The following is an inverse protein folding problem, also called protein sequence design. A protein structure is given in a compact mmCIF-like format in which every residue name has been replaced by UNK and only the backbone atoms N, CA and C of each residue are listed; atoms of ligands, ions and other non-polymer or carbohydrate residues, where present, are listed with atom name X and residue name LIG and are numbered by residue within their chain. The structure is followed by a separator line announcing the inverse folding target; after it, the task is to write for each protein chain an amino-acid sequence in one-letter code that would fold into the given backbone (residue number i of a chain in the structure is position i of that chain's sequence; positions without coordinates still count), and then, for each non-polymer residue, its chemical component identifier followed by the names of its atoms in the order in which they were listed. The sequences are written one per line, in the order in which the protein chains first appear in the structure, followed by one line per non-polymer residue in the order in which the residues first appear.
data_IF_636290577263
#
_entry.id   IF_636290577263
#
_cell.length_a   1.000
_cell.length_b   1.000
_cell.length_c   1.000
_cell.angle_alpha   90.00
_cell.angle_beta   90.00
_cell.angle_gamma   90.00
#
_symmetry.space_group_name_H-M   'P 1'
#
loop_
_entity.id
_entity.type
_entity.pdbx_description
1 polymer ?
#
# COMPACT_ATOMS: atom_id res chain seq x y z
N UNK A 1 -5.72 -7.15 -5.03
CA UNK A 1 -5.76 -7.17 -3.41
C UNK A 1 -5.35 -5.67 -3.40
N UNK A 2 -5.99 -4.41 -2.66
CA UNK A 2 -5.17 -3.33 -2.74
C UNK A 2 -4.22 -3.24 -1.67
N UNK A 3 -3.53 -1.85 -1.99
CA UNK A 3 -2.69 -1.11 -1.21
C UNK A 3 -3.26 -0.34 0.18
N UNK A 4 -2.48 -0.70 1.14
CA UNK A 4 -2.85 -0.32 2.50
C UNK A 4 -1.57 0.62 3.01
N UNK A 5 -2.36 1.62 4.18
CA UNK A 5 -1.12 2.71 4.65
C UNK A 5 -1.73 2.38 6.16
N UNK A 6 -0.86 2.80 7.12
CA UNK A 6 -1.00 2.82 8.13
C UNK A 6 -2.40 4.35 8.26
N UNK A 7 -3.03 3.95 9.11
CA UNK A 7 -4.08 5.10 9.59
C UNK A 7 -3.28 6.54 10.12
N UNK A 8 -2.18 6.35 10.96
CA UNK A 8 -1.31 7.12 11.56
C UNK A 8 -0.88 8.10 9.98
N UNK A 9 0.12 7.92 9.14
CA UNK A 9 0.59 8.33 8.06
C UNK A 9 -0.99 8.96 6.93
N UNK A 10 -1.59 8.51 7.02
CA UNK A 10 -3.08 9.16 6.40
C UNK A 10 -3.15 10.37 7.23
N UNK A 11 -3.36 9.96 8.48
CA UNK A 11 -3.21 11.78 9.48
C UNK A 11 -2.54 12.53 9.67
N UNK A 12 -1.13 12.00 9.40
CA UNK A 12 -0.39 12.91 9.60
C UNK A 12 -0.14 14.09 7.93
N UNK A 13 -0.36 13.31 6.88
CA UNK A 13 -0.45 13.50 5.49
C UNK A 13 -1.70 14.34 5.42
N UNK A 14 -2.90 14.42 6.40
CA UNK A 14 -3.74 15.45 5.76
C UNK A 14 -4.94 14.88 4.89
N UNK A 15 -4.53 13.86 4.46
CA UNK A 15 -5.52 13.28 3.06
C UNK A 15 -6.87 13.20 3.67
N UNK A 16 -7.85 13.96 2.61
CA UNK A 16 -9.06 13.65 3.20
C UNK A 16 -9.92 12.17 2.49
N UNK A 17 -10.08 11.32 3.57
CA UNK A 17 -11.20 10.27 3.24
C UNK A 17 -12.07 10.46 1.82
N UNK A 18 -12.11 9.38 1.06
CA UNK A 18 -12.79 9.30 -0.07
C UNK A 18 -13.96 8.31 0.02
N UNK A 19 -13.74 7.30 1.10
CA UNK A 19 -14.48 6.41 1.27
C UNK A 19 -15.14 5.48 2.45
N UNK A 20 -15.50 4.36 2.12
CA UNK A 20 -15.16 3.36 3.19
C UNK A 20 -15.40 2.01 3.56
N UNK A 21 -15.06 0.93 3.31
CA UNK A 21 -14.43 0.01 3.06
C UNK A 21 -14.76 -1.19 3.88
N UNK A 22 -15.12 -2.37 4.15
CA UNK A 22 -15.68 -3.59 4.82
C UNK A 22 -14.45 -4.33 4.50
N UNK A 23 -13.03 -4.24 5.52
CA UNK A 23 -12.10 -5.24 5.72
C UNK A 23 -12.05 -6.34 6.39
N UNK A 24 -11.78 -7.67 6.35
CA UNK A 24 -12.01 -8.80 6.54
C UNK A 24 -10.34 -9.29 7.22
N UNK A 25 -10.96 -9.61 8.51
CA UNK A 25 -9.02 -9.91 8.80
C UNK A 25 -9.48 -11.12 10.23
N UNK A 26 -8.66 -12.23 10.77
CA UNK A 26 -8.35 -12.84 11.29
C UNK A 26 -9.76 -13.12 12.04
N UNK A 27 -9.84 -12.19 12.93
CA UNK A 27 -10.49 -11.60 14.35
C UNK A 27 -11.86 -10.82 13.64
N UNK A 28 -12.54 -10.87 12.37
CA UNK A 28 -13.65 -10.23 11.86
C UNK A 28 -13.80 -9.86 10.65
N UNK A 29 -14.41 -8.51 10.40
CA UNK A 29 -14.26 -7.79 9.57
C UNK A 29 -15.10 -6.45 10.36
N UNK A 30 -13.91 -5.42 9.87
CA UNK A 30 -14.28 -3.91 10.60
C UNK A 30 -14.37 -2.87 9.14
N UNK A 31 -14.89 -2.01 9.44
CA UNK A 31 -15.45 -0.65 8.87
C UNK A 31 -13.69 -0.21 8.63
N UNK A 32 -13.00 0.24 7.67
CA UNK A 32 -11.72 1.19 7.61
C UNK A 32 -11.65 2.39 6.34
N UNK A 33 -11.57 3.48 6.74
CA UNK A 33 -11.57 4.53 5.72
C UNK A 33 -10.91 4.46 4.52
N UNK A 34 -11.13 4.86 3.18
CA UNK A 34 -10.66 4.80 2.01
C UNK A 34 -10.16 6.01 1.61
N UNK A 35 -8.77 6.22 1.62
CA UNK A 35 -7.68 7.53 0.98
C UNK A 35 -7.84 7.27 -0.95
N UNK A 36 -7.41 8.79 -1.23
CA UNK A 36 -7.07 8.88 -2.25
C UNK A 36 -5.64 9.06 -2.02
N UNK A 37 -4.40 8.83 -2.68
CA UNK A 37 -2.90 8.65 -2.48
C UNK A 37 -2.27 9.05 -3.99
N UNK A 38 -1.25 9.44 -3.85
CA UNK A 38 0.33 9.67 -4.38
C UNK A 38 1.09 9.42 -4.40
N UNK A 39 1.50 7.87 -4.56
CA UNK A 39 2.81 7.55 -4.19
C UNK A 39 3.95 7.82 -5.13
N UNK A 40 5.49 8.25 -4.41
CA UNK A 40 6.30 8.61 -5.16
C UNK A 40 7.28 7.41 -4.30
N UNK A 41 8.42 7.30 -5.22
CA UNK A 41 9.56 6.74 -4.85
C UNK A 41 10.91 7.37 -5.10
N UNK A 42 11.00 8.28 -4.42
CA UNK A 42 12.36 9.89 -4.89
C UNK A 42 13.76 9.09 -5.50
N UNK A 43 13.76 8.12 -4.67
CA UNK A 43 15.29 7.85 -4.88
C UNK A 43 15.33 7.02 -6.35
N UNK A 44 14.22 6.11 -6.31
CA UNK A 44 13.94 5.28 -7.78
C UNK A 44 13.60 6.35 -9.24
N UNK A 45 14.08 7.76 -9.06
CA UNK A 45 12.95 8.42 -10.22
C UNK A 45 12.06 8.15 -11.02
N UNK A 46 11.01 7.19 -9.97
CA UNK A 46 9.74 7.04 -10.73
C UNK A 46 8.64 8.11 -11.11
N UNK A 47 8.30 8.13 -11.70
CA UNK A 47 6.85 9.17 -11.59
C UNK A 47 5.89 8.49 -10.58
N UNK A 48 5.20 9.64 -10.04
CA UNK A 48 4.55 9.12 -8.77
C UNK A 48 3.22 8.28 -9.26
N UNK A 49 3.08 7.30 -8.50
CA UNK A 49 1.58 6.70 -9.24
C UNK A 49 0.26 6.88 -8.44
N UNK A 50 -0.40 7.57 -8.88
CA UNK A 50 -1.78 7.74 -8.39
C UNK A 50 -2.56 6.36 -8.42
N UNK A 51 -3.43 6.21 -6.73
CA UNK A 51 -3.95 5.48 -6.30
C UNK A 51 -5.73 6.21 -5.89
N UNK A 52 -6.70 5.70 -6.25
CA UNK A 52 -7.93 6.19 -6.38
C UNK A 52 -8.65 5.28 -4.75
N UNK A 53 -8.44 4.36 -4.68
CA UNK A 53 -8.19 3.96 -3.46
C UNK A 53 -7.35 3.03 -1.93
N UNK A 54 -7.05 3.45 -1.45
CA UNK A 54 -6.06 3.29 -0.80
C UNK A 54 -6.68 2.72 0.81
N UNK A 55 -6.93 1.66 1.21
CA UNK A 55 -7.12 1.45 2.86
C UNK A 55 -6.21 1.81 3.57
N UNK A 56 -6.87 2.36 5.11
CA UNK A 56 -6.55 3.04 5.78
C UNK A 56 -6.49 1.91 7.01
N UNK A 57 -5.03 1.24 7.43
CA UNK A 57 -5.37 0.04 7.97
C UNK A 57 -4.08 -0.03 9.70
N UNK A 58 -4.04 -0.48 10.61
CA UNK A 58 -3.29 -0.63 11.47
C UNK A 58 -2.13 -1.13 11.80
N UNK A 59 -0.91 -1.19 11.06
CA UNK A 59 -0.11 -1.67 10.86
C UNK A 59 1.57 -1.69 11.97
N UNK A 60 0.79 -0.37 13.11
CA UNK A 60 1.76 -0.19 14.04
C UNK A 60 2.17 -1.36 14.72
N UNK A 61 1.24 -2.63 14.48
CA UNK A 61 1.83 -3.64 15.76
C UNK A 61 2.93 -4.82 15.34
N UNK A 62 3.58 -4.56 13.99
CA UNK A 62 4.63 -5.14 13.29
C UNK A 62 5.89 -4.14 13.86
N UNK A 63 7.01 -4.90 13.81
CA UNK A 63 8.51 -4.68 14.23
C UNK A 63 9.06 -5.31 13.54
N UNK A 64 10.31 -4.07 12.45
CA UNK A 64 9.66 -2.82 12.77
C UNK A 64 8.51 -2.29 11.98
N UNK A 65 8.31 -1.42 12.89
CA UNK A 65 6.95 -1.02 12.32
C UNK A 65 6.49 -0.15 10.38
N UNK A 66 5.87 -0.56 9.72
CA UNK A 66 5.63 -0.81 8.82
C UNK A 66 4.31 0.41 8.54
N UNK A 67 5.06 1.20 7.24
CA UNK A 67 4.24 2.37 6.85
C UNK A 67 2.96 2.38 6.06
N UNK A 68 2.96 1.27 5.47
CA UNK A 68 2.19 0.77 3.73
C UNK A 68 2.60 -0.63 3.52
N UNK A 69 1.66 -1.21 3.35
CA UNK A 69 1.33 -2.96 2.52
C UNK A 69 1.25 -2.31 1.00
N UNK A 70 2.46 -2.58 0.17
CA UNK A 70 1.91 -2.57 -1.12
C UNK A 70 1.37 -3.44 -1.84
N UNK A 71 0.28 -3.25 -2.38
CA UNK A 71 -0.89 -4.03 -3.05
C UNK A 71 -0.53 -4.81 -4.50
N UNK A 72 -1.36 -5.48 -5.02
CA UNK A 72 -1.49 -5.95 -6.54
C UNK A 72 -1.82 -4.69 -7.26
N UNK A 73 -2.52 -3.63 -7.06
CA UNK A 73 -3.17 -2.33 -7.79
C UNK A 73 -2.18 -1.95 -7.76
N UNK A 74 -0.56 -1.00 -6.87
CA UNK A 74 0.21 -0.49 -7.06
C UNK A 74 1.67 -1.57 -7.77
N UNK A 75 1.39 -2.98 -7.60
CA UNK A 75 2.72 -3.75 -7.83
C UNK A 75 2.29 -4.11 -9.64
N UNK A 76 1.04 -3.80 -10.05
CA UNK A 76 0.57 -4.03 -11.19
C UNK A 76 1.28 -2.98 -12.51
N UNK A 77 1.35 -1.96 -12.01
CA UNK A 77 2.43 -0.80 -12.63
C UNK A 77 4.20 -1.54 -12.99
N UNK A 78 4.08 -2.87 -12.29
CA UNK A 78 5.42 -2.93 -12.36
C UNK A 78 5.62 -4.44 -12.79
N UNK A 79 7.08 -4.35 -13.84
CA UNK A 79 6.95 -6.37 -14.02
C UNK A 79 8.36 -6.22 -13.29
N UNK A 80 7.35 -8.42 -12.88
CA UNK A 80 8.53 -8.79 -11.96
C UNK A 80 8.81 -9.99 -12.82
N UNK A 81 10.29 -10.05 -12.38
CA UNK A 81 11.20 -11.11 -13.44
C UNK A 81 11.53 -12.26 -12.29
N UNK A 82 11.16 -13.45 -12.23
CA UNK A 82 11.36 -14.50 -11.18
C UNK A 82 12.54 -15.00 -11.66
N UNK A 83 13.82 -14.68 -11.01
CA UNK A 83 15.10 -15.32 -11.30
C UNK A 83 15.43 -16.71 -10.51
N UNK A 84 14.65 -17.53 -11.38
CA UNK A 84 15.06 -19.02 -10.48
C UNK A 84 16.21 -19.48 -10.41
N UNK A 85 17.48 -19.20 -10.91
CA UNK A 85 18.77 -19.91 -10.25
C UNK A 85 18.78 -19.42 -9.09
N UNK A 86 18.98 -17.65 -8.69
CA UNK A 86 19.10 -17.12 -7.81
C UNK A 86 17.50 -17.10 -7.12
N UNK A 87 16.78 -17.68 -6.95
CA UNK A 87 15.67 -17.72 -5.79
C UNK A 87 15.33 -15.98 -5.53
N UNK A 88 15.28 -15.43 -6.41
CA UNK A 88 14.61 -13.88 -5.99
C UNK A 88 14.07 -13.52 -7.22
N UNK A 89 13.06 -12.64 -6.69
CA UNK A 89 12.28 -11.75 -7.69
C UNK A 89 12.67 -10.74 -7.82
N UNK A 90 12.83 -9.84 -8.97
CA UNK A 90 13.17 -8.68 -9.18
C UNK A 90 11.86 -8.12 -9.71
N UNK A 91 12.28 -6.19 -9.65
CA UNK A 91 11.20 -5.91 -10.48
C UNK A 91 11.94 -4.77 -10.92
N UNK A 92 11.13 -4.51 -11.90
CA UNK A 92 11.40 -3.93 -13.45
C UNK A 92 10.30 -2.64 -13.11
N UNK A 93 10.74 -1.51 -13.78
CA UNK A 93 9.57 -0.05 -13.72
C UNK A 93 9.72 0.59 -15.04
#
# INVERSE_FOLDING_TARGET
MATAIDESVCQQLNLPPVDVARVSHVEGSSRRTCYAARIAFPDLRLKPIQITRILSVNLSAMNPPIIALIGRDLLAHFKFIYNGPRGRIEIAY
#
